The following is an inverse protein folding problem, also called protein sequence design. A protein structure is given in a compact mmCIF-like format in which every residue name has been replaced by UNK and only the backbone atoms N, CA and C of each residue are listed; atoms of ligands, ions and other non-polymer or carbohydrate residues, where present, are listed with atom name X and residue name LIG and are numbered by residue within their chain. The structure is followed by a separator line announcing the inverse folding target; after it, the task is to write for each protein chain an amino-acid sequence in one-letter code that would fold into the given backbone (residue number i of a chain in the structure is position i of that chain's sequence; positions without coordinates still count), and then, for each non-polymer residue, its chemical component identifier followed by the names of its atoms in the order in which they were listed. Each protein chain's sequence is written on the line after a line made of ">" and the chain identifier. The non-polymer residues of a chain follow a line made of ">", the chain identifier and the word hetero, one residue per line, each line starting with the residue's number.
data_IF_838704236802
#
_entry.id   IF_838704236802
#
_cell.length_a   1.000
_cell.length_b   1.000
_cell.length_c   1.000
_cell.angle_alpha   90.00
_cell.angle_beta   90.00
_cell.angle_gamma   90.00
#
_symmetry.space_group_name_H-M   'P 1'
#
loop_
_entity.id
_entity.type
_entity.pdbx_description
1 polymer ?
#
# COMPACT_ATOMS: atom_id res chain seq x y z
N UNK A 1 17.12 17.37 40.66
CA UNK A 1 16.42 16.51 40.75
C UNK A 1 15.59 16.98 39.93
N UNK A 2 16.06 16.93 38.27
CA UNK A 2 14.67 17.26 37.25
C UNK A 2 14.28 16.29 36.71
N UNK A 3 12.82 16.16 37.09
CA UNK A 3 12.13 14.87 35.95
C UNK A 3 11.79 15.40 34.69
N UNK A 4 12.40 14.85 33.63
CA UNK A 4 11.83 15.25 32.54
C UNK A 4 11.39 14.28 32.28
N UNK A 5 9.83 14.83 31.93
CA UNK A 5 8.46 13.80 31.74
C UNK A 5 9.01 14.08 29.91
N UNK A 6 8.86 12.90 29.42
CA UNK A 6 8.52 12.91 28.04
C UNK A 6 7.36 13.36 27.69
N UNK A 7 7.13 14.15 26.62
CA UNK A 7 6.34 14.29 25.93
C UNK A 7 5.05 13.23 26.03
N UNK A 8 4.10 12.85 25.84
CA UNK A 8 3.00 11.51 25.72
C UNK A 8 3.01 12.23 24.17
N UNK A 9 3.27 11.86 23.35
CA UNK A 9 2.83 11.96 22.11
C UNK A 9 1.89 10.70 22.00
N UNK A 10 0.49 11.52 22.41
CA UNK A 10 -0.47 10.35 22.20
C UNK A 10 -1.03 11.26 21.03
N UNK A 11 -0.79 10.90 19.43
CA UNK A 11 -1.08 10.75 17.95
C UNK A 11 -2.83 9.92 18.55
N UNK A 12 -3.75 10.01 19.36
CA UNK A 12 -4.60 9.47 18.99
C UNK A 12 -5.35 10.50 17.40
N UNK A 13 -5.61 9.63 16.23
CA UNK A 13 -5.84 10.06 15.26
C UNK A 13 -7.14 9.31 15.52
N UNK A 14 -8.07 10.24 15.38
CA UNK A 14 -9.82 10.01 15.31
C UNK A 14 -9.95 8.96 14.26
N UNK A 15 -11.09 8.24 14.53
CA UNK A 15 -11.66 7.37 13.85
C UNK A 15 -12.08 8.00 12.46
N UNK A 16 -11.95 7.36 11.24
CA UNK A 16 -12.18 7.89 10.00
C UNK A 16 -13.31 7.21 9.50
N UNK A 17 -14.42 8.20 9.42
CA UNK A 17 -15.80 7.42 8.71
C UNK A 17 -15.09 7.55 6.83
N UNK A 18 -16.13 6.67 6.70
CA UNK A 18 -16.03 6.29 4.82
C UNK A 18 -17.33 6.24 4.25
N UNK A 19 -18.26 7.03 3.57
CA UNK A 19 -19.09 6.79 3.16
C UNK A 19 -19.72 7.09 1.59
N UNK A 20 -20.69 6.54 0.93
CA UNK A 20 -20.35 6.72 -0.48
C UNK A 20 -20.42 7.75 -0.94
N UNK A 21 -20.71 8.64 -0.48
CA UNK A 21 -21.13 10.24 -1.38
C UNK A 21 -19.07 10.86 -0.34
N UNK A 22 -18.45 10.19 0.03
CA UNK A 22 -17.04 10.35 0.87
C UNK A 22 -16.08 9.53 0.39
N UNK A 23 -15.64 8.59 -0.44
CA UNK A 23 -14.38 7.73 -0.71
C UNK A 23 -13.46 8.39 0.56
N UNK A 24 -12.86 7.39 0.74
CA UNK A 24 -11.22 7.73 2.16
C UNK A 24 -9.88 7.32 0.79
N UNK A 25 -9.45 8.39 0.21
CA UNK A 25 -7.47 7.87 -0.04
C UNK A 25 -7.11 7.47 1.10
N UNK A 26 -6.47 6.67 0.13
CA UNK A 26 -5.22 6.47 0.93
C UNK A 26 -4.04 6.14 0.87
N UNK A 27 -3.96 7.78 1.55
CA UNK A 27 -2.35 8.60 1.36
C UNK A 27 -1.93 9.26 2.57
N UNK A 28 -0.88 9.20 2.51
CA UNK A 28 0.01 9.70 3.69
C UNK A 28 0.66 8.70 4.38
N UNK A 29 1.80 9.39 5.22
CA UNK A 29 2.97 8.13 5.69
C UNK A 29 2.24 7.93 7.17
N UNK A 30 1.19 7.62 7.35
CA UNK A 30 0.13 7.46 8.36
C UNK A 30 0.45 5.83 9.60
N UNK A 31 -0.12 5.83 10.34
CA UNK A 31 -0.01 4.26 10.84
C UNK A 31 -1.17 3.61 9.94
N UNK A 32 -1.24 2.17 9.28
CA UNK A 32 -2.09 1.27 8.65
C UNK A 32 -3.13 1.78 9.55
N UNK A 33 -4.50 1.25 8.88
CA UNK A 33 -5.72 1.63 9.16
C UNK A 33 -6.59 0.50 9.54
N UNK A 34 -7.17 -0.06 10.69
CA UNK A 34 -7.72 -1.34 10.21
C UNK A 34 -9.32 -0.66 10.31
N UNK A 35 -9.95 -1.57 9.68
CA UNK A 35 -11.45 -1.49 9.48
C UNK A 35 -12.33 -2.03 10.47
N UNK A 36 -12.72 -1.59 11.45
CA UNK A 36 -13.50 -1.91 12.61
C UNK A 36 -15.22 -2.15 12.04
N UNK A 37 -15.60 -1.26 11.17
CA UNK A 37 -17.01 -1.09 11.16
C UNK A 37 -17.44 -1.52 9.70
N UNK A 38 -18.06 -2.13 9.19
CA UNK A 38 -18.50 -2.18 7.39
C UNK A 38 -17.69 -2.62 6.38
N UNK A 39 -18.19 -2.56 5.29
CA UNK A 39 -17.09 -3.17 3.76
C UNK A 39 -16.33 -2.10 3.37
N UNK A 40 -15.29 -2.27 3.13
CA UNK A 40 -15.18 -1.48 1.85
C UNK A 40 -14.30 -1.88 0.77
N UNK A 41 -14.23 -1.28 -0.69
CA UNK A 41 -13.77 -1.73 -1.42
C UNK A 41 -12.44 -1.07 -2.17
N UNK A 42 -11.25 -1.58 -2.05
CA UNK A 42 -10.62 -0.77 -2.67
C UNK A 42 -9.53 -0.39 -4.12
N UNK A 43 -9.86 0.83 -4.78
CA UNK A 43 -9.58 0.79 -5.63
C UNK A 43 -8.19 1.74 -5.96
N UNK A 44 -7.25 1.19 -7.28
CA UNK A 44 -5.93 2.51 -7.21
C UNK A 44 -6.90 3.14 -8.77
N UNK A 45 -6.35 4.35 -8.64
CA UNK A 45 -7.39 5.10 -9.20
C UNK A 45 -5.73 5.94 -10.03
N UNK A 46 -5.58 6.18 -11.51
CA UNK A 46 -4.62 7.12 -12.13
C UNK A 46 -4.92 8.20 -12.69
N UNK A 47 -4.11 9.07 -12.06
CA UNK A 47 -4.55 10.66 -12.08
C UNK A 47 -3.46 11.20 -13.26
N UNK A 48 -3.64 12.38 -14.61
CA UNK A 48 -3.16 13.03 -15.03
C UNK A 48 -3.79 14.42 -14.87
N UNK A 49 -2.61 15.31 -14.44
CA UNK A 49 -3.02 16.62 -14.41
C UNK A 49 -4.67 16.68 -13.43
N UNK A 50 -4.33 16.27 -12.45
CA UNK A 50 -5.65 16.11 -11.45
C UNK A 50 -6.69 15.50 -11.97
N UNK A 51 -6.96 15.10 -13.25
CA UNK A 51 -7.85 14.28 -13.58
C UNK A 51 -8.01 12.29 -13.49
N UNK A 52 -9.07 12.39 -13.56
CA UNK A 52 -8.48 10.68 -13.26
C UNK A 52 -8.75 10.13 -14.89
N UNK A 53 -7.63 9.07 -15.33
CA UNK A 53 -7.45 8.41 -16.76
C UNK A 53 -7.74 7.11 -16.52
N UNK A 54 -8.43 7.19 -17.38
CA UNK A 54 -9.03 5.25 -17.42
C UNK A 54 -9.74 4.56 -16.40
N UNK A 55 -9.71 3.48 -16.09
CA UNK A 55 -11.00 3.38 -15.16
C UNK A 55 -9.74 2.81 -13.58
N UNK A 56 -10.57 2.79 -12.86
CA UNK A 56 -10.35 2.52 -10.98
C UNK A 56 -10.16 1.10 -11.65
N UNK A 57 -8.83 0.25 -11.13
CA UNK A 57 -8.55 -0.67 -11.04
C UNK A 57 -8.46 -1.39 -9.00
N UNK A 58 -9.13 -2.78 -9.45
CA UNK A 58 -9.64 -3.32 -8.60
C UNK A 58 -8.45 -4.02 -7.77
N UNK A 59 -7.92 -3.33 -6.11
CA UNK A 59 -7.55 -4.22 -5.44
C UNK A 59 -7.70 -5.31 -4.95
N UNK A 60 -8.64 -4.71 -3.52
CA UNK A 60 -9.46 -5.93 -2.72
C UNK A 60 -10.91 -5.16 -2.19
N UNK A 61 -11.44 -6.43 -1.58
CA UNK A 61 -12.05 -6.29 -0.79
C UNK A 61 -11.56 -6.18 0.72
N UNK A 62 -12.35 -5.53 1.61
CA UNK A 62 -11.64 -5.31 3.12
C UNK A 62 -13.10 -5.98 4.06
N UNK A 63 -12.83 -6.05 4.91
CA UNK A 63 -14.06 -6.49 5.83
C UNK A 63 -13.57 -6.27 7.58
N UNK A 64 -13.98 -6.06 8.12
CA UNK A 64 -13.68 -5.58 10.13
C UNK A 64 -12.77 -6.66 10.45
N UNK A 65 -11.75 -6.16 10.85
CA UNK A 65 -10.68 -6.87 10.94
C UNK A 65 -9.33 -6.71 10.30
N UNK A 66 -9.46 -6.44 8.87
CA UNK A 66 -8.72 -6.27 7.98
C UNK A 66 -7.91 -4.57 7.81
N UNK A 67 -6.51 -4.73 7.61
CA UNK A 67 -5.58 -3.55 7.57
C UNK A 67 -5.69 -3.10 6.40
N UNK A 68 -5.49 -1.92 6.19
CA UNK A 68 -5.36 -1.06 4.73
C UNK A 68 -3.78 -0.23 5.41
N UNK A 69 -3.04 -0.52 3.91
CA UNK A 69 -2.03 0.43 4.24
C UNK A 69 -2.37 1.73 3.24
N UNK A 70 -1.35 2.77 3.78
CA UNK A 70 -1.52 3.93 2.92
C UNK A 70 -0.39 4.03 2.29
N UNK A 71 -0.20 4.62 1.14
CA UNK A 71 0.92 4.97 -0.18
C UNK A 71 1.37 6.73 0.09
N UNK A 72 2.60 6.91 0.14
CA UNK A 72 2.99 8.13 0.29
C UNK A 72 2.42 8.93 -0.82
N UNK A 73 1.75 10.21 -0.38
CA UNK A 73 2.00 11.46 -1.61
C UNK A 73 3.15 11.34 -3.04
N UNK A 74 2.92 10.95 -3.93
CA UNK A 74 3.00 11.34 -4.75
C UNK A 74 3.19 12.32 -5.85
N UNK A 75 4.22 12.94 -6.22
CA UNK A 75 4.13 14.09 -7.07
C UNK A 75 4.65 13.91 -8.54
N UNK A 76 3.94 14.75 -9.46
CA UNK A 76 3.99 14.18 -10.91
C UNK A 76 3.10 14.58 -11.55
N UNK A 77 3.29 14.59 -12.92
CA UNK A 77 2.05 14.97 -14.39
C UNK A 77 1.66 13.95 -14.25
N UNK A 78 1.86 12.77 -13.60
CA UNK A 78 1.08 11.35 -13.53
C UNK A 78 1.07 10.92 -11.89
N UNK A 79 0.05 10.58 -11.39
CA UNK A 79 0.40 9.76 -10.21
C UNK A 79 -0.80 8.72 -9.98
N UNK A 80 -0.82 7.94 -8.89
CA UNK A 80 -1.94 6.93 -8.64
C UNK A 80 -1.95 6.89 -7.07
N UNK A 81 -3.28 6.87 -6.95
CA UNK A 81 -3.34 6.63 -5.62
C UNK A 81 -4.49 5.76 -4.99
N UNK A 82 -4.50 4.98 -4.08
CA UNK A 82 -5.33 4.01 -3.65
C UNK A 82 -6.62 4.83 -2.71
N UNK A 83 -7.78 4.31 -2.94
CA UNK A 83 -8.79 4.99 -2.64
C UNK A 83 -9.79 4.11 -2.01
N UNK A 84 -10.53 3.92 -0.81
CA UNK A 84 -11.35 3.08 -0.20
C UNK A 84 -12.64 3.62 -0.19
N UNK A 85 -13.74 2.62 -1.20
CA UNK A 85 -15.23 3.19 -1.32
C UNK A 85 -15.85 1.88 -0.55
N UNK A 86 -17.06 2.19 0.05
CA UNK A 86 -18.33 1.69 0.73
C UNK A 86 -19.70 1.71 -0.25
N UNK A 87 -20.41 0.76 -0.01
CA UNK A 87 -22.09 0.80 -0.23
C UNK A 87 -22.72 1.68 0.66
N UNK A 88 -22.32 1.54 1.46
CA UNK A 88 -22.98 2.41 3.27
C UNK A 88 -22.13 3.44 3.35
N UNK A 89 -21.71 2.14 4.91
CA UNK A 89 -20.45 3.40 5.75
C UNK A 89 -19.77 2.40 6.61
N UNK A 90 -18.72 2.93 6.19
CA UNK A 90 -17.30 2.08 7.08
C UNK A 90 -16.66 2.96 8.11
N UNK A 91 -15.89 2.09 9.09
CA UNK A 91 -14.81 2.95 9.81
C UNK A 91 -14.05 2.57 10.25
N UNK A 92 -12.92 3.39 9.69
CA UNK A 92 -10.98 2.97 9.86
C UNK A 92 -10.68 3.82 11.32
N UNK A 93 -9.83 2.76 11.84
CA UNK A 93 -9.02 3.44 12.65
C UNK A 93 -7.78 3.33 12.66
N UNK A 94 -7.01 4.09 13.04
CA UNK A 94 -5.27 4.03 13.05
C UNK A 94 -5.24 2.58 13.66
N UNK A 95 -4.11 1.49 13.12
CA UNK A 95 -3.65 0.76 13.89
C UNK A 95 -2.46 1.64 15.14
N UNK A 96 -2.48 1.15 16.49
CA UNK A 96 -1.43 1.65 17.45
C UNK A 96 -0.38 0.85 17.32
N UNK A 97 0.96 1.24 16.94
CA UNK A 97 2.23 1.11 17.08
C UNK A 97 1.91 -0.30 18.69
N UNK A 98 2.42 0.01 19.43
CA UNK A 98 1.98 -0.62 20.62
C UNK A 98 1.15 -2.16 20.49
N UNK A 99 0.25 -2.03 19.35
CA UNK A 99 -0.77 -3.07 19.12
C UNK A 99 0.05 -4.61 18.59
N UNK A 100 0.70 -5.86 19.60
CA UNK A 100 0.80 -7.13 18.66
C UNK A 100 0.93 -7.41 17.29
N UNK A 101 0.42 -6.47 16.11
CA UNK A 101 -0.07 -6.84 15.24
C UNK A 101 1.47 -7.83 14.31
N UNK A 102 1.40 -8.89 13.52
CA UNK A 102 1.83 -9.19 12.96
C UNK A 102 2.00 -8.60 11.88
N UNK A 103 2.95 -7.53 11.47
CA UNK A 103 2.32 -6.73 9.95
C UNK A 103 3.12 -7.15 8.53
N UNK A 104 4.45 -8.06 9.21
CA UNK A 104 5.06 -8.33 7.83
C UNK A 104 4.60 -8.96 6.73
N UNK A 105 3.71 -10.38 7.28
CA UNK A 105 2.63 -10.95 5.99
C UNK A 105 1.52 -10.28 5.48
N UNK A 106 1.01 -8.96 6.38
CA UNK A 106 0.24 -8.40 6.06
C UNK A 106 0.25 -7.48 5.01
N UNK A 107 1.81 -7.31 4.90
CA UNK A 107 2.33 -5.76 4.43
C UNK A 107 2.81 -6.90 2.85
N UNK A 108 3.01 -8.39 3.08
CA UNK A 108 3.39 -8.76 1.67
C UNK A 108 2.20 -9.19 0.81
N UNK A 109 1.15 -9.83 1.62
CA UNK A 109 -0.36 -9.61 1.13
C UNK A 109 -0.65 -8.45 0.42
N UNK A 110 -0.73 -7.20 0.74
CA UNK A 110 -1.08 -5.92 0.00
C UNK A 110 -0.25 -5.73 -0.69
N UNK A 111 0.73 -5.90 -0.75
CA UNK A 111 1.72 -5.78 -1.78
C UNK A 111 1.49 -6.37 -3.10
N UNK A 112 1.11 -8.02 -2.64
CA UNK A 112 1.04 -8.64 -3.52
C UNK A 112 -0.57 -8.32 -4.63
N UNK A 113 -1.21 -8.12 -3.70
CA UNK A 113 -2.92 -7.64 -4.34
C UNK A 113 -2.96 -6.11 -5.00
N UNK A 114 -2.14 -5.24 -4.79
CA UNK A 114 -1.33 -3.96 -5.45
C UNK A 114 -0.65 -4.22 -6.83
N UNK A 115 0.25 -5.08 -6.20
CA UNK A 115 1.31 -5.37 -7.88
C UNK A 115 0.41 -6.16 -9.03
N UNK A 116 -0.62 -7.24 -8.33
CA UNK A 116 -1.22 -7.81 -10.00
C UNK A 116 -2.14 -6.96 -10.28
N UNK A 117 -3.18 -6.45 -9.68
CA UNK A 117 -3.72 -5.25 -10.11
C UNK A 117 -2.79 -4.22 -10.92
N UNK A 118 -2.14 -3.87 -10.61
CA UNK A 118 -1.73 -2.69 -11.70
C UNK A 118 -0.75 -3.60 -12.91
N UNK A 119 0.19 -5.01 -12.36
CA UNK A 119 0.51 -5.78 -13.51
C UNK A 119 -0.03 -6.55 -14.86
N UNK A 120 -1.29 -6.91 -13.75
CA UNK A 120 -2.40 -7.61 -14.58
C UNK A 120 -2.78 -6.87 -15.79
N UNK A 121 -2.83 -5.60 -15.47
CA UNK A 121 -3.91 -4.62 -16.41
C UNK A 121 -2.67 -4.07 -17.60
N UNK A 122 -1.52 -4.18 -17.35
CA UNK A 122 -0.41 -4.04 -18.76
C UNK A 122 0.09 -4.97 -19.18
N UNK A 123 -0.84 -6.61 -19.35
CA UNK A 123 -0.26 -7.41 -20.55
C UNK A 123 1.54 -7.72 -19.49
N UNK A 124 1.61 -8.27 -18.50
CA UNK A 124 2.77 -8.54 -17.92
C UNK A 124 4.01 -8.48 -19.13
N UNK A 125 4.93 -7.76 -18.92
CA UNK A 125 6.37 -7.56 -19.60
C UNK A 125 7.10 -9.75 -19.74
N UNK A 126 6.80 -10.30 -20.25
CA UNK A 126 7.02 -11.77 -20.42
C UNK A 126 8.58 -11.07 -20.57
N UNK A 127 9.12 -12.06 -19.32
CA UNK A 127 10.72 -11.72 -19.11
C UNK A 127 11.51 -11.10 -17.93
N UNK A 128 12.40 -11.72 -17.50
CA UNK A 128 13.11 -11.14 -16.52
C UNK A 128 13.74 -11.85 -15.79
N UNK A 129 14.92 -11.83 -14.65
CA UNK A 129 15.61 -12.94 -14.06
C UNK A 129 14.42 -13.18 -12.98
N UNK A 130 14.18 -14.34 -12.64
CA UNK A 130 13.60 -14.64 -11.23
C UNK A 130 14.41 -15.09 -10.05
N UNK A 131 13.61 -14.58 -8.90
CA UNK A 131 14.67 -14.67 -8.16
C UNK A 131 13.69 -15.34 -6.70
N UNK A 132 14.47 -15.62 -5.55
CA UNK A 132 14.01 -16.14 -4.43
C UNK A 132 14.68 -15.80 -3.06
N UNK A 133 13.99 -16.02 -2.31
CA UNK A 133 14.29 -15.37 -1.05
C UNK A 133 15.62 -16.51 -0.24
N UNK A 134 16.86 -15.19 -0.27
CA UNK A 134 18.25 -15.91 0.57
C UNK A 134 19.01 -16.10 -1.18
N UNK A 135 18.38 -15.54 -2.52
CA UNK A 135 19.53 -15.67 -4.05
C UNK A 135 20.43 -14.27 -3.62
N UNK A 136 21.57 -14.87 -3.65
CA UNK A 136 22.49 -13.34 -4.51
C UNK A 136 22.89 -13.34 -4.90
N UNK A 137 22.58 -12.34 -6.05
CA UNK A 137 23.15 -12.30 -7.78
C UNK A 137 23.18 -10.83 -8.27
N UNK A 138 23.90 -10.31 -9.57
CA UNK A 138 24.59 -9.51 -10.15
C UNK A 138 23.46 -9.60 -11.47
N UNK A 139 22.87 -8.29 -11.57
CA UNK A 139 22.03 -8.09 -12.92
C UNK A 139 22.56 -6.83 -13.46
N UNK A 140 22.54 -6.90 -14.73
CA UNK A 140 22.85 -5.90 -15.48
C UNK A 140 21.98 -4.60 -15.12
N UNK A 141 22.12 -3.65 -15.64
CA UNK A 141 21.38 -2.18 -15.71
C UNK A 141 20.29 -2.83 -17.11
N UNK A 142 19.09 -2.54 -16.25
CA UNK A 142 18.24 -2.33 -17.27
C UNK A 142 17.04 -3.71 -17.08
N UNK A 143 17.91 -4.59 -15.88
CA UNK A 143 18.02 -6.01 -15.79
C UNK A 143 16.29 -6.17 -15.09
N UNK A 144 15.09 -6.43 -15.54
CA UNK A 144 13.73 -6.41 -14.62
C UNK A 144 13.77 -7.67 -13.93
N UNK A 145 13.79 -7.53 -12.68
CA UNK A 145 13.62 -8.66 -11.65
C UNK A 145 12.27 -9.19 -11.11
N UNK A 146 11.94 -10.43 -11.13
CA UNK A 146 10.65 -10.95 -10.37
C UNK A 146 10.65 -11.86 -9.21
N UNK A 147 9.93 -11.95 -8.58
CA UNK A 147 9.60 -12.98 -7.62
C UNK A 147 9.26 -14.26 -8.48
N UNK A 148 9.86 -15.48 -7.76
CA UNK A 148 9.46 -16.65 -8.46
C UNK A 148 8.03 -17.11 -7.73
N UNK A 149 7.78 -16.61 -6.53
CA UNK A 149 6.48 -16.55 -5.84
C UNK A 149 6.21 -15.32 -4.88
N UNK A 150 5.20 -14.84 -4.90
CA UNK A 150 4.72 -14.22 -3.52
C UNK A 150 5.15 -12.55 -3.66
N UNK A 151 5.90 -12.21 -2.81
CA UNK A 151 6.55 -10.98 -2.58
C UNK A 151 8.07 -11.17 -2.28
N UNK A 152 8.96 -10.75 -2.53
CA UNK A 152 10.58 -10.49 -2.37
C UNK A 152 10.96 -9.22 -2.10
N UNK A 153 11.85 -9.40 -0.74
CA UNK A 153 12.83 -8.28 -0.28
C UNK A 153 13.77 -8.30 -1.25
N UNK A 154 14.34 -6.98 -1.50
CA UNK A 154 15.42 -7.10 -2.05
C UNK A 154 16.26 -5.81 -1.28
N UNK A 155 17.39 -6.34 -0.73
CA UNK A 155 18.86 -5.44 -0.63
C UNK A 155 19.60 -4.86 -1.54
N UNK A 156 19.67 -4.13 -2.37
CA UNK A 156 20.50 -3.69 -3.43
C UNK A 156 22.04 -2.68 -2.39
N UNK A 157 22.43 -3.49 -2.82
CA UNK A 157 23.85 -3.51 -2.02
C UNK A 157 24.95 -2.73 -3.25
N UNK A 158 24.80 -2.47 -4.05
CA UNK A 158 25.25 -1.27 -5.71
C UNK A 158 24.67 -0.74 -6.30
N UNK A 159 24.30 0.24 -6.79
CA UNK A 159 23.77 0.74 -8.42
C UNK A 159 22.18 1.12 -7.44
N UNK A 160 21.20 0.95 -8.36
CA UNK A 160 20.14 1.11 -7.67
C UNK A 160 18.39 0.04 -8.13
N UNK A 161 17.62 0.78 -7.89
CA UNK A 161 16.85 -0.49 -7.92
C UNK A 161 14.71 0.84 -8.08
N UNK A 162 14.66 0.48 -9.21
CA UNK A 162 13.08 1.12 -8.84
C UNK A 162 12.04 -0.22 -9.56
N UNK A 163 10.97 0.07 -8.46
CA UNK A 163 9.87 -0.47 -8.35
C UNK A 163 8.93 -0.12 -9.31
N UNK A 164 8.78 -1.03 -9.97
CA UNK A 164 7.11 -0.70 -11.38
C UNK A 164 7.39 0.02 -12.04
N UNK A 165 9.22 0.46 -12.00
CA UNK A 165 10.04 1.40 -13.34
C UNK A 165 9.76 1.80 -14.34
#
# INVERSE_FOLDING_TARGET
>A
LNSLLAPDVVLSQAPREVTQAAPFDLIGAGAPLRLVDGHVTVFAIVEADGRQIGNRRFIRSASPGDLLFTTPETSGATTARLCAFTADRAVLVPVDEAAPVPLAPLVDAWLLDVTQAVVGARGGRQGGSLVKPGDAAAFAAGSLIRATRGVVWLEVTEGGAAFLG
#
